data_IF_954179334653
#
_entry.id   IF_954179334653
#
_cell.length_a   1.000
_cell.length_b   1.000
_cell.length_c   1.000
_cell.angle_alpha   90.00
_cell.angle_beta   90.00
_cell.angle_gamma   90.00
#
_symmetry.space_group_name_H-M   'P 1'
#
loop_
_entity.id
_entity.type
_entity.pdbx_description
1 polymer ?
#
# COMPACT_ATOMS: atom_id res chain seq x y z
N UNK A 1 -15.72 3.80 6.63
CA UNK A 1 -15.43 2.58 5.81
C UNK A 1 -14.95 3.07 4.49
N UNK A 2 -14.20 2.83 3.54
CA UNK A 2 -13.82 3.28 2.21
C UNK A 2 -14.69 3.18 1.34
N UNK A 3 -14.69 4.43 0.52
CA UNK A 3 -15.32 4.64 -0.19
C UNK A 3 -14.19 3.46 -1.87
N UNK A 4 -14.78 2.20 -1.75
CA UNK A 4 -13.74 1.23 -2.59
C UNK A 4 -13.43 1.81 -3.54
N UNK A 5 -13.87 2.37 -4.36
CA UNK A 5 -13.41 3.04 -5.89
C UNK A 5 -12.30 4.14 -5.16
N UNK A 6 -12.22 4.99 -3.96
CA UNK A 6 -11.25 6.15 -3.68
C UNK A 6 -9.64 5.39 -2.91
N UNK A 7 -10.55 3.86 -2.34
CA UNK A 7 -9.05 3.38 -2.02
C UNK A 7 -8.18 3.08 -3.56
N UNK A 8 -9.12 2.01 -4.35
CA UNK A 8 -8.38 1.58 -5.11
C UNK A 8 -7.46 3.43 -6.75
N UNK A 9 -8.14 3.76 -6.09
CA UNK A 9 -7.58 5.45 -6.85
C UNK A 9 -6.51 5.98 -5.87
N UNK A 10 -5.77 5.43 -4.87
CA UNK A 10 -4.95 5.98 -3.81
C UNK A 10 -5.60 7.19 -3.14
N UNK A 11 -6.48 7.42 -2.95
CA UNK A 11 -7.14 8.75 -2.02
C UNK A 11 -7.08 8.00 -0.84
N UNK A 12 -6.09 9.29 -0.05
CA UNK A 12 -6.05 9.15 1.40
C UNK A 12 -6.71 10.27 2.61
N UNK A 13 -7.61 10.97 2.26
CA UNK A 13 -8.29 11.63 3.03
C UNK A 13 -8.81 11.28 3.96
N UNK A 14 -8.68 11.71 5.39
CA UNK A 14 -9.96 10.64 6.42
C UNK A 14 -11.16 11.21 6.72
N UNK A 15 -11.72 10.45 6.70
CA UNK A 15 -13.38 10.59 7.06
C UNK A 15 -13.73 11.41 8.58
N UNK A 16 -14.29 11.73 8.45
CA UNK A 16 -15.16 12.40 9.62
C UNK A 16 -15.10 11.63 10.91
N UNK A 17 -15.23 10.35 11.17
CA UNK A 17 -15.11 9.40 11.89
C UNK A 17 -13.54 9.24 12.17
N UNK A 18 -13.06 9.50 11.41
CA UNK A 18 -11.42 9.24 11.89
C UNK A 18 -10.57 10.10 12.35
N UNK A 19 -11.04 11.45 12.18
CA UNK A 19 -10.67 12.93 12.64
C UNK A 19 -11.31 12.82 13.77
N UNK A 20 -12.47 12.26 14.52
CA UNK A 20 -13.27 12.56 15.26
C UNK A 20 -12.54 11.60 16.80
N UNK A 21 -11.92 10.24 15.84
CA UNK A 21 -11.43 9.47 16.25
C UNK A 21 -10.11 9.59 17.08
N UNK A 22 -9.15 10.71 16.33
CA UNK A 22 -7.89 11.43 16.58
C UNK A 22 -7.99 12.17 17.33
N UNK A 23 -9.27 13.05 17.29
CA UNK A 23 -9.41 14.03 18.22
C UNK A 23 -9.46 13.66 19.94
N UNK A 24 -10.21 12.30 19.78
CA UNK A 24 -10.77 11.27 21.11
C UNK A 24 -9.40 10.68 21.70
N UNK A 25 -8.83 10.60 20.75
CA UNK A 25 -7.39 10.60 21.27
C UNK A 25 -6.68 11.20 21.83
N UNK A 26 -6.75 12.49 21.31
CA UNK A 26 -5.74 13.61 21.97
C UNK A 26 -6.32 14.15 23.63
N UNK A 27 -7.58 14.36 23.36
CA UNK A 27 -8.55 14.47 24.63
C UNK A 27 -8.24 13.66 25.98
N UNK A 28 -7.65 12.34 25.53
CA UNK A 28 -6.94 11.14 26.26
C UNK A 28 -6.05 12.10 26.71
N UNK A 29 -5.02 12.04 26.15
CA UNK A 29 -3.86 11.95 25.99
C UNK A 29 -2.44 11.01 25.24
N UNK A 30 -3.42 10.57 24.66
CA UNK A 30 -2.86 9.82 23.73
C UNK A 30 -2.51 10.32 22.14
N UNK A 31 -1.33 10.82 22.16
CA UNK A 31 -1.01 11.83 21.11
C UNK A 31 -0.55 10.53 19.71
N UNK A 32 -0.05 10.06 20.50
CA UNK A 32 0.48 8.76 19.76
C UNK A 32 -0.21 7.81 18.82
N UNK A 33 -1.57 8.18 19.86
CA UNK A 33 -2.53 6.84 18.61
C UNK A 33 -3.36 7.94 17.84
N UNK A 34 -3.44 9.52 18.15
CA UNK A 34 -3.62 10.45 17.44
C UNK A 34 -3.13 10.36 16.37
N UNK A 35 -1.74 10.37 16.16
CA UNK A 35 -0.98 10.53 15.21
C UNK A 35 -0.90 8.74 13.93
N UNK A 36 -1.05 7.82 14.69
CA UNK A 36 -1.19 6.72 14.09
C UNK A 36 -2.38 6.64 13.35
N UNK A 37 -3.78 7.40 13.74
CA UNK A 37 -4.98 7.70 12.95
C UNK A 37 -4.54 8.68 11.88
N UNK A 38 -4.30 9.60 11.88
CA UNK A 38 -4.10 10.51 11.11
C UNK A 38 -2.94 10.33 10.00
N UNK A 39 -2.03 9.46 9.96
CA UNK A 39 -0.87 9.18 9.56
C UNK A 39 -0.85 7.87 8.84
N UNK A 40 -2.17 6.90 9.40
CA UNK A 40 -1.87 5.55 9.45
C UNK A 40 -2.32 4.76 7.71
N UNK A 41 -2.99 5.88 7.28
CA UNK A 41 -3.42 5.34 6.03
C UNK A 41 -2.61 4.86 5.12
N UNK A 42 -1.12 5.37 4.89
CA UNK A 42 -0.62 5.04 4.07
C UNK A 42 0.58 3.75 4.35
N UNK A 43 0.50 3.45 5.61
CA UNK A 43 1.31 2.32 6.55
C UNK A 43 -0.52 1.04 5.89
N UNK A 44 -1.30 1.84 6.22
CA UNK A 44 -2.75 0.76 6.54
C UNK A 44 -3.25 -0.32 4.49
N UNK A 45 -2.13 0.99 3.40
CA UNK A 45 -2.47 0.90 1.82
C UNK A 45 -1.31 -0.24 1.61
N UNK A 46 -0.13 -0.38 2.05
CA UNK A 46 0.90 -0.63 2.27
C UNK A 46 1.03 -2.37 2.57
N UNK A 47 0.19 -2.47 3.94
CA UNK A 47 -0.15 -3.88 4.28
C UNK A 47 -1.47 -4.40 3.55
N UNK A 48 -1.69 -3.46 3.01
CA UNK A 48 -2.94 -4.45 2.20
C UNK A 48 -2.41 -4.69 1.06
N UNK A 49 -1.20 -4.20 0.11
CA UNK A 49 -0.96 -4.45 -1.01
C UNK A 49 0.11 -5.65 -0.89
N UNK A 50 0.69 -5.66 0.42
CA UNK A 50 1.19 -7.01 0.74
C UNK A 50 0.17 -8.26 1.23
N UNK A 51 -0.83 -7.91 1.67
CA UNK A 51 -1.48 -9.22 2.67
C UNK A 51 -1.86 -10.55 1.70
N UNK A 52 -2.04 -11.41 2.17
CA UNK A 52 -2.88 -12.87 1.47
C UNK A 52 -3.95 -12.72 0.64
N UNK A 53 -4.26 -11.47 0.68
CA UNK A 53 -5.96 -11.34 0.32
C UNK A 53 -4.82 -10.93 -1.48
N UNK A 54 -4.30 -10.52 -1.48
CA UNK A 54 -3.12 -10.30 -3.17
C UNK A 54 -2.78 -11.38 -3.57
N UNK A 55 -2.71 -12.53 -3.48
CA UNK A 55 -2.36 -13.14 -3.91
C UNK A 55 -3.52 -13.93 -4.74
N UNK A 56 -5.29 -13.33 -4.44
CA UNK A 56 -6.00 -13.82 -5.54
C UNK A 56 -6.24 -12.14 -6.67
N UNK A 57 -5.81 -11.57 -6.60
CA UNK A 57 -4.97 -10.38 -7.54
C UNK A 57 -5.22 -10.82 -9.26
N UNK A 58 -6.50 -10.58 -10.42
CA UNK A 58 -5.96 -10.71 -11.42
C UNK A 58 -4.69 -9.30 -11.42
N UNK A 59 -4.52 -9.44 -12.59
CA UNK A 59 -3.29 -8.45 -12.94
C UNK A 59 -3.86 -6.91 -13.32
N UNK A 60 -4.63 -7.25 -13.53
CA UNK A 60 -5.08 -5.52 -13.60
C UNK A 60 -5.33 -4.94 -12.20
N UNK A 61 -6.09 -5.73 -11.45
CA UNK A 61 -6.20 -5.51 -9.99
C UNK A 61 -5.04 -5.19 -9.39
N UNK A 62 -3.78 -5.86 -9.64
CA UNK A 62 -2.68 -5.39 -9.21
C UNK A 62 -1.94 -4.14 -9.72
N UNK A 63 -2.13 -3.88 -11.06
CA UNK A 63 -1.60 -2.86 -11.80
C UNK A 63 -2.22 -1.55 -11.09
N UNK A 64 -3.82 -1.97 -10.62
CA UNK A 64 -4.62 -0.69 -10.09
C UNK A 64 -4.13 -0.44 -8.57
N UNK A 65 -3.68 -1.41 -7.68
CA UNK A 65 -3.14 -0.84 -6.30
C UNK A 65 -1.87 -1.02 -6.39
N UNK A 66 -0.78 -1.41 -7.27
CA UNK A 66 0.22 -0.65 -7.04
C UNK A 66 0.56 1.06 -7.55
N UNK A 67 -0.71 1.26 -8.77
CA UNK A 67 -0.70 2.95 -9.39
C UNK A 67 -0.86 3.51 -8.01
N UNK A 68 -1.97 2.97 -7.11
CA UNK A 68 -2.87 3.66 -5.99
C UNK A 68 -1.39 3.96 -5.15
N UNK A 69 -1.05 2.89 -4.45
CA UNK A 69 -0.24 2.82 -3.75
C UNK A 69 1.23 3.94 -4.25
N UNK A 70 1.76 4.16 -5.42
CA UNK A 70 2.33 4.99 -5.75
C UNK A 70 2.21 6.59 -5.42
N UNK A 71 0.98 6.36 -5.73
CA UNK A 71 0.64 8.07 -5.51
C UNK A 71 0.06 8.33 -4.45
N UNK A 72 -0.18 7.26 -3.35
CA UNK A 72 -0.15 7.33 -1.58
C UNK A 72 1.12 8.05 -0.82
N UNK A 73 1.90 7.62 -2.06
CA UNK A 73 3.69 7.97 -0.99
C UNK A 73 4.11 9.05 -2.38
N UNK A 74 3.39 9.56 -2.99
CA UNK A 74 3.75 10.64 -3.91
C UNK A 74 4.73 9.99 -4.72
N UNK A 75 4.89 9.23 -5.30
CA UNK A 75 5.98 8.78 -6.61
C UNK A 75 5.46 9.23 -7.31
N UNK A 76 6.39 8.75 -8.82
CA UNK A 76 5.97 8.88 -9.97
C UNK A 76 5.48 7.62 -10.04
N UNK A 77 4.55 7.66 -11.48
CA UNK A 77 3.62 6.79 -11.84
C UNK A 77 4.39 5.84 -12.76
N UNK A 78 4.44 4.61 -12.67
CA UNK A 78 5.47 3.53 -13.20
C UNK A 78 4.53 2.47 -13.42
N UNK A 79 4.43 1.77 -14.73
CA UNK A 79 3.89 0.86 -15.18
C UNK A 79 4.75 0.16 -14.21
N UNK A 80 3.38 -1.09 -13.75
CA UNK A 80 3.88 -2.53 -13.11
C UNK A 80 4.77 -3.26 -13.75
N UNK A 81 4.69 -3.09 -14.94
CA UNK A 81 5.68 -3.98 -15.79
C UNK A 81 6.79 -3.73 -16.10
N UNK A 82 6.93 -2.01 -16.30
CA UNK A 82 8.15 -2.13 -16.45
C UNK A 82 9.03 -1.76 -15.16
N UNK A 83 8.24 -1.10 -13.83
CA UNK A 83 8.89 -1.09 -12.35
C UNK A 83 9.40 -2.71 -12.28
N UNK A 84 8.80 -3.79 -12.63
CA UNK A 84 8.90 -5.32 -12.23
C UNK A 84 10.42 -5.17 -12.98
N UNK A 85 10.81 -5.27 -14.02
CA UNK A 85 12.09 -4.98 -14.96
C UNK A 85 12.88 -4.53 -14.44
N UNK A 86 12.90 -3.59 -13.89
CA UNK A 86 13.69 -2.25 -13.41
C UNK A 86 14.06 -3.22 -12.24
N UNK A 87 13.34 -3.43 -11.54
CA UNK A 87 13.54 -3.86 -9.79
C UNK A 87 14.00 -5.42 -10.29
N UNK A 88 13.84 -6.45 -10.69
CA UNK A 88 14.81 -7.81 -11.29
C UNK A 88 15.84 -7.84 -11.85
N UNK A 89 16.47 -6.71 -12.77
CA UNK A 89 17.52 -6.14 -12.99
C UNK A 89 18.34 -5.57 -11.66
N UNK A 90 18.19 -4.46 -11.09
CA UNK A 90 18.35 -3.97 -9.56
C UNK A 90 18.85 -5.09 -8.67
N UNK A 91 18.02 -6.24 -8.56
CA UNK A 91 18.46 -6.86 -7.64
C UNK A 91 18.73 -8.70 -8.01
N UNK A 92 19.46 -8.67 -9.21
CA UNK A 92 19.96 -9.83 -10.14
C UNK A 92 20.47 -10.73 -8.78
N UNK A 93 21.00 -10.08 -8.24
CA UNK A 93 22.37 -10.71 -7.04
C UNK A 93 21.57 -11.40 -5.69
N UNK A 94 20.24 -10.92 -5.78
CA UNK A 94 19.36 -11.19 -4.02
C UNK A 94 19.20 -12.64 -4.55
N UNK A 95 20.33 -13.44 -3.45
CA UNK A 95 19.87 -14.42 -3.53
C UNK A 95 18.16 -15.32 -2.71
N UNK A 96 17.65 -14.16 -1.96
CA UNK A 96 16.86 -14.47 -1.76
C UNK A 96 15.27 -14.40 -2.62
N UNK A 97 14.95 -13.07 -3.67
CA UNK A 97 14.74 -12.79 -4.25
C UNK A 97 14.77 -14.04 -5.62
N UNK A 98 16.08 -14.47 -5.92
CA UNK A 98 16.20 -15.41 -6.85
C UNK A 98 15.45 -16.88 -6.48
N UNK A 99 15.61 -17.40 -5.16
CA UNK A 99 15.10 -18.29 -4.38
C UNK A 99 13.22 -18.33 -4.60
N UNK A 100 12.67 -16.93 -4.69
CA UNK A 100 11.53 -17.18 -4.97
C UNK A 100 11.35 -16.78 -6.20
N UNK A 101 11.60 -16.30 -6.71
CA UNK A 101 11.36 -16.67 -8.20
C UNK A 101 11.32 -18.15 -9.28
N UNK A 102 12.60 -18.86 -8.78
CA UNK A 102 12.53 -20.22 -8.83
C UNK A 102 11.28 -21.19 -8.23
N UNK A 103 10.73 -20.87 -7.08
CA UNK A 103 9.91 -21.50 -6.28
C UNK A 103 8.34 -21.24 -6.99
N UNK A 104 8.20 -20.10 -8.01
CA UNK A 104 6.52 -19.46 -8.38
C UNK A 104 7.14 -20.14 -10.09
N UNK A 105 8.30 -20.88 -10.40
CA UNK A 105 8.25 -21.70 -12.03
C UNK A 105 7.94 -22.66 -11.95
N UNK A 106 7.54 -23.52 -10.90
CA UNK A 106 7.39 -24.94 -10.88
C UNK A 106 5.64 -25.39 -10.32
#
# INVERSE_FOLDING_TARGET
>A
MWPVAGFFNGFNELGADELRLATIFREKGSEDLAICVLEGRKVQRFFFALGPESSFLDMRTLACIFAGLQRAFNLENEEWGAWKSKALKKWENDDSLLSLLELNSA
#
